data_IF_424406047473
#
_entry.id   IF_424406047473
#
_cell.length_a   1.000
_cell.length_b   1.000
_cell.length_c   1.000
_cell.angle_alpha   90.00
_cell.angle_beta   90.00
_cell.angle_gamma   90.00
#
_symmetry.space_group_name_H-M   'P 1'
#
loop_
_entity.id
_entity.type
_entity.pdbx_description
1 polymer ?
#
# COMPACT_ATOMS: atom_id res chain seq x y z
N UNK A 1 28.40 -26.30 44.23
CA UNK A 1 27.18 -25.06 43.90
C UNK A 1 27.80 -24.11 42.74
N UNK A 2 26.64 -24.12 41.53
CA UNK A 2 26.85 -23.19 40.96
C UNK A 2 27.90 -23.23 39.78
N UNK A 3 27.63 -23.74 38.49
CA UNK A 3 26.86 -23.89 37.67
C UNK A 3 26.80 -22.05 36.40
N UNK A 4 27.64 -22.59 35.73
CA UNK A 4 27.23 -22.02 34.34
C UNK A 4 26.63 -20.96 33.59
N UNK A 5 27.17 -20.08 33.02
CA UNK A 5 26.86 -19.85 31.75
C UNK A 5 27.72 -18.61 31.13
N UNK A 6 28.53 -19.12 29.65
CA UNK A 6 29.35 -18.16 28.89
C UNK A 6 28.31 -17.66 27.64
N UNK A 7 27.94 -16.73 27.37
CA UNK A 7 27.33 -15.76 26.25
C UNK A 7 27.82 -16.45 25.08
N UNK A 8 26.78 -16.92 24.24
CA UNK A 8 26.79 -17.05 22.44
C UNK A 8 26.87 -15.84 21.56
N UNK A 9 27.18 -15.01 21.41
CA UNK A 9 27.65 -14.10 20.18
C UNK A 9 27.50 -14.98 18.54
N UNK A 10 26.79 -14.72 18.12
CA UNK A 10 26.31 -15.45 16.30
C UNK A 10 26.61 -14.17 16.02
N UNK A 11 27.87 -14.30 15.09
CA UNK A 11 28.17 -13.43 13.90
C UNK A 11 27.68 -13.85 12.72
N UNK A 12 26.62 -12.92 11.89
CA UNK A 12 25.82 -12.87 10.91
C UNK A 12 27.26 -12.28 9.99
N UNK A 13 27.85 -13.31 9.25
CA UNK A 13 28.29 -13.45 7.84
C UNK A 13 27.25 -13.19 6.83
N UNK A 14 28.05 -11.79 6.18
CA UNK A 14 26.91 -11.38 5.09
C UNK A 14 27.79 -11.70 3.62
N UNK A 15 28.06 -12.90 2.84
CA UNK A 15 28.74 -13.12 1.86
C UNK A 15 28.05 -12.21 0.58
N UNK A 16 28.95 -11.18 0.10
CA UNK A 16 29.31 -10.73 -1.30
C UNK A 16 30.10 -11.66 -2.15
N UNK A 17 29.36 -11.84 -3.08
CA UNK A 17 29.68 -12.92 -4.72
C UNK A 17 30.52 -12.07 -5.25
N UNK A 18 31.79 -11.63 -5.77
CA UNK A 18 32.29 -11.26 -6.69
C UNK A 18 32.48 -11.86 -7.83
N UNK A 19 31.76 -11.56 -9.12
CA UNK A 19 32.32 -11.99 -10.13
C UNK A 19 33.91 -12.11 -10.48
N UNK A 20 34.27 -13.25 -10.67
CA UNK A 20 35.69 -13.11 -11.70
C UNK A 20 35.43 -14.06 -12.63
N UNK A 21 35.72 -13.17 -14.09
CA UNK A 21 36.07 -13.98 -15.28
C UNK A 21 37.49 -14.74 -15.67
N UNK A 22 37.46 -15.70 -16.19
CA UNK A 22 39.13 -16.40 -16.12
C UNK A 22 38.95 -16.99 -17.48
N UNK A 23 39.84 -16.41 -18.41
CA UNK A 23 40.08 -17.05 -19.82
C UNK A 23 40.34 -18.12 -20.02
N UNK A 24 39.86 -19.35 -20.99
CA UNK A 24 40.33 -20.29 -21.09
C UNK A 24 41.67 -20.40 -21.75
N UNK A 25 42.57 -20.96 -21.85
CA UNK A 25 43.78 -21.92 -22.20
C UNK A 25 43.54 -23.19 -22.53
N UNK A 26 43.63 -23.95 -23.70
CA UNK A 26 43.76 -25.41 -24.11
C UNK A 26 44.90 -26.15 -23.82
N UNK A 27 44.74 -27.33 -22.59
CA UNK A 27 45.86 -28.22 -23.11
C UNK A 27 44.75 -29.80 -22.90
N UNK A 28 45.26 -30.27 -23.97
CA UNK A 28 44.71 -32.15 -23.74
C UNK A 28 45.29 -32.70 -23.17
N UNK A 29 44.60 -33.34 -22.52
CA UNK A 29 45.33 -34.40 -21.19
C UNK A 29 44.38 -35.71 -20.94
N UNK A 30 44.06 -36.64 -21.73
CA UNK A 30 43.66 -38.14 -21.38
C UNK A 30 42.77 -38.14 -19.82
N UNK A 31 41.99 -38.77 -20.18
CA UNK A 31 40.61 -38.79 -18.72
C UNK A 31 40.73 -40.49 -18.60
N UNK A 32 41.01 -41.33 -17.67
CA UNK A 32 40.53 -42.34 -17.13
C UNK A 32 38.71 -42.62 -16.85
N UNK A 33 38.57 -43.48 -17.44
CA UNK A 33 37.19 -43.21 -17.04
C UNK A 33 37.00 -44.28 -15.75
N UNK A 34 36.97 -43.21 -14.46
CA UNK A 34 36.38 -43.69 -13.58
C UNK A 34 34.98 -43.45 -13.38
N UNK A 35 34.36 -44.40 -13.09
CA UNK A 35 32.88 -44.38 -12.96
C UNK A 35 32.19 -43.95 -11.82
N UNK A 36 32.05 -43.07 -11.67
CA UNK A 36 31.69 -42.53 -10.38
C UNK A 36 30.93 -41.91 -10.40
N UNK A 37 29.20 -42.15 -9.75
CA UNK A 37 28.43 -41.48 -10.17
C UNK A 37 28.53 -40.56 -9.25
N UNK A 38 28.13 -39.26 -9.58
CA UNK A 38 28.24 -38.07 -9.16
C UNK A 38 27.30 -38.06 -8.34
N UNK A 39 27.56 -37.39 -6.91
CA UNK A 39 26.61 -37.15 -6.04
C UNK A 39 25.88 -36.63 -6.17
N UNK A 40 24.45 -36.33 -6.22
CA UNK A 40 23.17 -35.51 -6.34
C UNK A 40 23.37 -34.73 -5.38
N UNK A 41 23.44 -32.86 -5.95
CA UNK A 41 23.94 -31.98 -5.39
C UNK A 41 22.33 -31.62 -4.51
N UNK A 42 22.01 -31.91 -3.16
CA UNK A 42 21.06 -31.65 -2.24
C UNK A 42 21.01 -29.93 -2.66
N UNK A 43 19.70 -29.65 -3.64
CA UNK A 43 19.54 -28.29 -3.58
C UNK A 43 19.07 -27.80 -2.35
N UNK A 44 20.02 -27.49 -1.28
CA UNK A 44 19.76 -26.29 -0.22
C UNK A 44 18.62 -25.13 -0.35
N UNK A 45 17.14 -25.14 -0.31
CA UNK A 45 16.17 -24.45 -1.10
C UNK A 45 16.27 -23.63 0.67
N UNK A 46 17.35 -22.22 0.73
CA UNK A 46 17.09 -20.91 1.75
C UNK A 46 15.57 -20.79 1.66
N UNK A 47 15.14 -21.09 2.67
CA UNK A 47 13.61 -20.04 2.88
C UNK A 47 13.74 -18.91 3.32
N UNK A 48 13.24 -18.62 2.35
CA UNK A 48 12.90 -16.50 2.52
C UNK A 48 12.16 -16.29 4.16
N UNK A 49 12.95 -15.62 4.74
CA UNK A 49 11.93 -14.88 5.80
C UNK A 49 11.46 -13.63 5.86
N UNK A 50 10.34 -13.79 4.97
CA UNK A 50 9.79 -12.72 4.99
C UNK A 50 9.62 -12.03 5.68
N UNK A 51 9.13 -12.18 6.96
CA UNK A 51 9.01 -11.53 8.17
C UNK A 51 9.88 -10.67 8.82
N UNK A 52 11.08 -11.24 8.62
CA UNK A 52 12.76 -10.54 8.71
C UNK A 52 13.38 -9.45 7.36
N UNK A 53 12.78 -9.89 6.41
CA UNK A 53 12.85 -9.24 5.33
C UNK A 53 11.88 -7.90 5.25
N UNK A 54 10.82 -8.06 5.76
CA UNK A 54 10.25 -6.81 5.84
C UNK A 54 10.34 -5.76 7.53
N UNK A 55 10.88 -6.30 8.37
CA UNK A 55 11.24 -5.73 9.55
C UNK A 55 12.83 -5.25 9.61
N UNK A 56 13.83 -5.99 8.65
CA UNK A 56 15.06 -4.85 8.21
C UNK A 56 14.56 -3.80 7.62
N UNK A 57 13.89 -3.87 6.37
CA UNK A 57 13.23 -2.56 6.13
C UNK A 57 12.60 -1.38 6.66
N UNK A 58 11.25 -1.89 7.43
CA UNK A 58 11.23 -1.08 8.19
C UNK A 58 12.42 -0.12 9.71
N UNK A 59 13.21 -1.19 9.68
CA UNK A 59 14.76 -1.11 10.57
C UNK A 59 14.99 0.52 9.96
N UNK A 60 15.35 -0.15 8.59
CA UNK A 60 15.88 1.08 8.10
C UNK A 60 15.41 2.00 7.61
N UNK A 61 14.78 2.27 7.47
CA UNK A 61 13.44 3.40 7.41
C UNK A 61 12.95 3.97 8.08
N UNK A 62 13.62 3.87 9.74
CA UNK A 62 13.21 4.17 10.93
C UNK A 62 11.55 4.23 11.10
N UNK A 63 10.69 3.11 10.73
CA UNK A 63 9.51 2.74 11.25
C UNK A 63 9.58 1.18 12.07
N UNK A 64 10.79 1.73 13.46
CA UNK A 64 10.81 0.74 14.47
C UNK A 64 9.74 0.62 14.99
N UNK A 65 8.65 1.21 15.05
CA UNK A 65 7.41 1.18 15.75
C UNK A 65 6.07 0.14 15.40
N UNK A 66 6.47 -0.70 14.03
CA UNK A 66 6.18 -1.67 13.43
C UNK A 66 6.69 -2.82 13.19
N UNK A 67 5.99 -3.92 13.44
CA UNK A 67 6.83 -5.37 13.06
C UNK A 67 5.78 -5.91 12.31
N UNK A 68 6.39 -6.36 11.69
CA UNK A 68 5.87 -7.83 10.73
C UNK A 68 6.17 -9.42 11.32
N UNK A 69 5.25 -9.89 10.80
CA UNK A 69 4.92 -11.32 11.26
C UNK A 69 4.29 -11.90 9.96
N UNK A 70 4.91 -13.12 9.92
CA UNK A 70 3.92 -14.38 9.22
C UNK A 70 3.87 -15.85 9.47
N UNK A 71 2.40 -15.79 9.47
CA UNK A 71 1.38 -16.89 9.90
C UNK A 71 0.87 -17.63 8.68
N UNK A 72 0.90 -18.99 8.26
CA UNK A 72 -0.11 -19.66 7.34
C UNK A 72 -0.31 -19.02 5.92
N UNK A 73 0.71 -17.98 5.59
CA UNK A 73 0.56 -17.38 4.24
C UNK A 73 0.34 -15.85 4.20
N UNK A 74 -0.21 -15.41 5.61
CA UNK A 74 -0.34 -14.00 5.86
C UNK A 74 0.74 -13.35 6.64
N UNK A 75 1.05 -11.78 6.18
CA UNK A 75 1.64 -11.02 6.38
C UNK A 75 1.06 -10.36 7.17
N UNK A 76 1.23 -9.80 8.61
CA UNK A 76 0.78 -9.16 9.28
C UNK A 76 1.65 -8.17 9.96
N UNK A 77 1.38 -6.69 9.49
CA UNK A 77 2.31 -5.64 10.26
C UNK A 77 1.19 -5.42 11.45
N UNK A 78 2.01 -4.95 12.87
CA UNK A 78 1.02 -4.59 14.00
C UNK A 78 2.02 -3.52 14.78
N UNK A 79 1.71 -2.07 15.45
CA UNK A 79 2.76 -1.51 15.65
C UNK A 79 1.86 -0.41 16.51
N UNK A 80 2.05 0.59 16.88
CA UNK A 80 1.51 1.92 17.69
C UNK A 80 2.05 2.97 16.49
N UNK A 81 1.35 3.88 15.08
CA UNK A 81 2.24 4.83 14.83
C UNK A 81 1.48 5.76 15.54
N UNK A 82 2.44 6.98 15.13
CA UNK A 82 2.50 8.17 15.48
C UNK A 82 1.22 9.09 14.36
N UNK A 83 0.84 8.42 13.51
CA UNK A 83 -0.10 9.05 12.62
C UNK A 83 -0.46 8.30 11.48
N UNK A 84 -1.54 8.95 10.72
CA UNK A 84 -1.91 7.83 9.88
C UNK A 84 -0.90 7.68 8.51
N UNK A 85 -0.09 8.81 8.06
CA UNK A 85 0.62 8.75 7.54
C UNK A 85 1.90 8.07 7.48
N UNK A 86 2.24 7.87 8.64
CA UNK A 86 3.41 7.29 9.09
C UNK A 86 2.79 5.29 9.20
N UNK A 87 1.75 5.24 9.73
CA UNK A 87 1.20 4.13 9.93
C UNK A 87 1.01 3.39 7.96
N UNK A 88 0.52 4.23 7.13
CA UNK A 88 0.84 4.16 5.20
C UNK A 88 1.80 3.92 5.30
N UNK A 89 2.75 4.51 5.52
CA UNK A 89 4.12 4.54 4.60
C UNK A 89 4.94 3.58 5.17
N UNK A 90 4.52 2.96 6.70
CA UNK A 90 5.52 1.93 7.16
C UNK A 90 4.67 0.34 6.63
N UNK A 91 3.49 0.26 6.20
CA UNK A 91 3.14 -0.51 5.47
C UNK A 91 3.22 -1.20 4.20
N UNK A 92 3.10 0.13 2.93
CA UNK A 92 3.97 0.39 2.18
C UNK A 92 5.20 -0.02 1.65
N UNK A 93 6.22 0.27 2.69
CA UNK A 93 7.56 0.18 2.90
C UNK A 93 8.00 -1.48 2.82
N UNK A 94 7.24 -2.11 4.13
CA UNK A 94 6.98 -3.68 4.10
C UNK A 94 6.57 -4.09 3.38
N UNK A 95 6.00 -4.20 2.37
CA UNK A 95 5.08 -4.55 1.33
C UNK A 95 5.59 -4.43 0.21
N UNK A 96 6.28 -3.21 -0.12
CA UNK A 96 6.78 -3.47 -1.24
C UNK A 96 8.35 -3.57 -1.39
N UNK A 97 8.98 -4.44 -0.22
CA UNK A 97 10.12 -4.90 0.29
C UNK A 97 9.85 -6.58 -0.11
N UNK A 98 8.62 -6.93 0.20
CA UNK A 98 8.24 -8.38 0.00
C UNK A 98 7.97 -8.78 -1.26
N UNK A 99 7.22 -7.92 -1.99
CA UNK A 99 7.09 -7.70 -3.54
C UNK A 99 7.99 -7.60 -4.53
N UNK A 100 9.18 -6.83 -4.32
CA UNK A 100 10.50 -6.77 -4.73
C UNK A 100 11.54 -8.05 -4.37
N UNK A 101 11.63 -8.90 -3.78
CA UNK A 101 11.61 -9.89 -2.98
C UNK A 101 11.18 -11.18 -3.92
N UNK A 102 9.51 -11.47 -3.83
CA UNK A 102 9.57 -12.25 -4.95
C UNK A 102 9.35 -12.20 -6.64
N UNK A 103 9.89 -10.84 -6.72
CA UNK A 103 10.30 -10.60 -8.33
C UNK A 103 11.37 -11.10 -8.56
N UNK A 104 12.50 -11.17 -7.94
CA UNK A 104 13.56 -11.64 -7.77
C UNK A 104 13.89 -13.23 -7.27
N UNK A 105 13.06 -13.91 -6.66
CA UNK A 105 12.30 -15.96 -5.89
C UNK A 105 11.62 -15.62 -7.16
N UNK A 106 12.85 -17.18 -8.07
CA UNK A 106 12.29 -17.87 -9.17
C UNK A 106 11.75 -19.07 -8.58
N UNK A 107 11.36 -19.51 -7.07
CA UNK A 107 11.17 -20.70 -6.39
C UNK A 107 9.82 -20.52 -6.22
N UNK A 108 8.91 -21.47 -6.03
CA UNK A 108 7.63 -21.56 -5.72
C UNK A 108 7.68 -21.09 -3.69
N UNK A 109 8.66 -20.48 -3.26
CA UNK A 109 8.27 -19.69 -1.99
C UNK A 109 7.25 -18.64 -2.30
N UNK A 110 7.00 -17.76 -3.28
CA UNK A 110 6.68 -16.44 -3.73
C UNK A 110 4.98 -16.94 -3.42
N UNK A 111 4.34 -18.13 -3.75
CA UNK A 111 3.25 -18.27 -3.62
C UNK A 111 2.96 -18.92 -2.08
N UNK A 112 3.66 -18.48 -1.21
CA UNK A 112 3.65 -18.91 -0.05
C UNK A 112 2.46 -17.79 0.95
N UNK A 113 3.03 -16.64 0.09
CA UNK A 113 1.96 -15.05 0.59
C UNK A 113 0.45 -15.55 -0.33
N UNK A 114 -0.35 -15.19 0.94
CA UNK A 114 -1.63 -15.18 0.30
C UNK A 114 -2.28 -13.66 0.65
N UNK A 115 -1.92 -12.87 1.33
CA UNK A 115 -2.32 -11.53 1.86
C UNK A 115 -1.06 -10.67 3.03
N UNK A 116 -2.02 -9.70 2.74
CA UNK A 116 -1.44 -8.56 3.46
C UNK A 116 -2.02 -7.95 4.71
N UNK A 117 -2.27 -8.03 6.10
CA UNK A 117 -2.90 -7.30 7.02
C UNK A 117 -2.05 -6.06 7.55
N UNK A 118 -2.85 -5.22 8.11
CA UNK A 118 -2.52 -3.89 8.26
C UNK A 118 -2.89 -3.64 9.57
N UNK A 119 -2.31 -4.15 10.93
CA UNK A 119 -2.88 -3.90 12.00
C UNK A 119 -1.81 -3.31 12.81
N UNK A 120 -1.50 -2.55 12.39
CA UNK A 120 -0.71 -0.95 13.40
C UNK A 120 -2.27 0.14 13.36
N UNK A 121 -1.57 0.21 14.81
CA UNK A 121 -2.40 1.55 15.39
C UNK A 121 -2.13 2.59 15.68
N UNK A 122 -3.31 3.49 15.53
CA UNK A 122 -2.68 4.85 15.86
C UNK A 122 -3.10 5.60 17.28
N UNK A 123 -1.82 5.75 17.89
CA UNK A 123 -2.47 6.45 19.47
C UNK A 123 -2.99 5.08 20.09
N UNK A 124 -2.79 3.68 19.70
CA UNK A 124 -3.50 2.82 20.52
C UNK A 124 -4.55 1.96 19.92
N UNK A 125 -5.13 2.93 19.44
CA UNK A 125 -6.47 2.57 18.74
C UNK A 125 -6.35 1.85 17.10
N UNK A 126 -6.65 0.44 17.28
CA UNK A 126 -6.94 0.28 15.98
C UNK A 126 -8.01 0.99 15.22
N UNK A 127 -7.13 1.34 13.79
CA UNK A 127 -7.59 2.11 12.77
C UNK A 127 -7.92 0.80 11.89
N UNK A 128 -9.37 0.47 12.36
CA UNK A 128 -11.01 0.63 11.52
C UNK A 128 -10.16 -0.18 10.22
N UNK A 129 -9.88 -1.12 9.43
CA UNK A 129 -8.89 -1.70 8.12
C UNK A 129 -10.43 -0.87 7.09
N UNK A 130 -10.24 -0.56 6.48
CA UNK A 130 -11.29 -0.49 5.08
C UNK A 130 -12.40 -1.10 4.72
N UNK A 131 -12.75 -2.61 5.52
CA UNK A 131 -13.74 -3.25 5.42
C UNK A 131 -14.77 -2.89 6.72
N UNK A 132 -14.62 -2.01 7.69
CA UNK A 132 -15.27 -1.92 9.17
C UNK A 132 -15.92 -0.23 8.76
N UNK A 133 -15.55 0.55 7.56
CA UNK A 133 -16.41 1.44 7.33
C UNK A 133 -17.59 1.31 6.90
N UNK A 134 -17.68 -0.79 5.67
CA UNK A 134 -18.96 -0.92 5.34
C UNK A 134 -19.54 -1.81 6.50
N UNK A 135 -19.04 -2.05 7.69
CA UNK A 135 -20.15 -2.95 8.65
C UNK A 135 -20.55 -1.73 9.16
N UNK A 136 -20.30 -0.67 9.50
CA UNK A 136 -21.12 0.45 10.66
C UNK A 136 -22.19 0.89 9.58
N UNK A 137 -22.28 0.88 8.39
CA UNK A 137 -23.45 1.41 7.55
C UNK A 137 -24.55 0.44 7.60
N UNK A 138 -25.95 1.24 8.28
CA UNK A 138 -27.15 0.36 8.44
C UNK A 138 -27.68 -0.12 7.12
N UNK A 139 -28.69 -1.22 6.90
CA UNK A 139 -29.17 -1.72 5.66
C UNK A 139 -30.04 -0.80 5.10
N UNK A 140 -30.43 0.22 5.35
CA UNK A 140 -31.00 0.77 5.27
C UNK A 140 -30.14 2.64 5.40
N UNK A 141 -29.07 2.75 4.48
CA UNK A 141 -28.18 4.42 4.96
C UNK A 141 -28.94 5.43 5.11
N UNK A 142 -29.10 6.42 5.74
CA UNK A 142 -29.30 8.07 5.23
C UNK A 142 -28.18 8.35 4.89
N UNK A 143 -28.49 9.52 4.17
CA UNK A 143 -27.21 10.31 3.75
C UNK A 143 -26.46 10.54 4.70
N UNK A 144 -26.42 10.62 5.64
CA UNK A 144 -25.32 11.10 7.10
C UNK A 144 -24.44 9.87 7.31
N UNK A 145 -25.15 8.99 7.09
CA UNK A 145 -24.42 7.50 7.59
C UNK A 145 -23.50 7.75 6.39
N UNK A 146 -23.93 7.31 4.86
CA UNK A 146 -22.96 7.64 3.96
C UNK A 146 -22.01 8.37 3.93
N UNK A 147 -22.05 9.54 4.15
CA UNK A 147 -21.09 10.40 4.24
C UNK A 147 -20.62 10.48 5.46
N UNK A 148 -20.48 10.24 6.60
CA UNK A 148 -19.81 9.38 7.85
C UNK A 148 -18.74 8.03 6.86
N UNK A 149 -19.32 7.54 6.46
CA UNK A 149 -18.55 5.98 6.16
C UNK A 149 -17.58 6.77 4.97
N UNK A 150 -17.96 7.58 4.15
CA UNK A 150 -16.47 8.08 2.49
C UNK A 150 -15.63 9.02 4.09
N UNK A 151 -16.51 9.57 5.29
CA UNK A 151 -15.02 10.36 6.03
C UNK A 151 -14.10 10.16 6.52
N UNK A 152 -14.75 8.37 7.19
CA UNK A 152 -13.67 7.72 7.80
C UNK A 152 -13.03 6.66 7.23
N UNK A 153 -13.73 6.27 5.74
CA UNK A 153 -12.41 5.37 4.55
C UNK A 153 -11.83 6.71 4.57
N UNK A 154 -11.02 7.91 4.50
CA UNK A 154 -10.87 8.98 3.81
C UNK A 154 -9.58 9.71 4.98
N UNK A 155 -10.14 9.37 6.13
CA UNK A 155 -9.61 9.72 7.33
C UNK A 155 -8.10 9.53 6.99
N UNK A 156 -7.16 9.87 6.87
CA UNK A 156 -6.16 9.24 6.96
C UNK A 156 -5.20 8.87 5.71
N UNK A 157 -6.36 8.88 5.26
CA UNK A 157 -5.94 8.31 3.43
C UNK A 157 -6.16 8.92 2.14
N UNK A 158 -5.39 8.97 1.26
CA UNK A 158 -4.81 10.06 0.16
C UNK A 158 -5.56 9.30 -1.12
N UNK A 159 -5.87 9.50 -2.38
CA UNK A 159 -5.65 8.85 -3.65
C UNK A 159 -4.95 9.48 -4.65
N UNK A 160 -3.60 8.60 -4.66
CA UNK A 160 -2.48 9.28 -5.25
C UNK A 160 -2.95 9.12 -6.93
N UNK A 161 -2.04 10.05 -7.74
CA UNK A 161 -1.92 9.62 -9.06
C UNK A 161 -0.53 9.72 -9.50
N UNK A 162 -0.44 9.46 -10.57
CA UNK A 162 0.93 9.87 -11.67
C UNK A 162 1.24 11.17 -11.13
N UNK A 163 2.56 11.32 -11.62
CA UNK A 163 3.14 12.77 -11.08
C UNK A 163 2.47 13.84 -12.74
N UNK A 164 2.16 14.86 -12.20
CA UNK A 164 1.49 15.19 -13.40
C UNK A 164 0.45 15.36 -13.66
N UNK A 165 -0.17 13.88 -13.74
CA UNK A 165 -1.51 13.73 -14.10
C UNK A 165 -2.63 13.01 -13.23
N UNK A 166 -3.54 12.46 -14.37
CA UNK A 166 -4.86 12.10 -13.66
C UNK A 166 -5.19 10.25 -13.83
N UNK A 167 -3.40 9.47 -14.26
CA UNK A 167 -3.64 8.29 -14.02
C UNK A 167 -3.15 7.82 -12.60
N UNK A 168 -4.53 7.13 -12.08
CA UNK A 168 -4.40 6.60 -10.50
C UNK A 168 -3.65 5.32 -10.20
N UNK A 169 -2.84 5.57 -9.13
CA UNK A 169 -1.55 4.76 -8.70
C UNK A 169 -2.42 3.60 -8.20
N UNK A 170 -1.83 2.16 -8.74
CA UNK A 170 -1.78 1.34 -8.22
C UNK A 170 -2.16 1.01 -6.40
N UNK A 171 -1.62 1.51 -5.89
CA UNK A 171 -1.75 1.78 -4.51
C UNK A 171 -3.19 1.98 -3.78
N UNK A 172 -3.86 2.99 -4.72
CA UNK A 172 -4.90 3.32 -4.37
C UNK A 172 -6.63 2.77 -4.39
N UNK A 173 -6.25 2.18 -5.26
CA UNK A 173 -7.05 1.07 -5.78
C UNK A 173 -7.76 0.12 -4.87
N UNK A 174 -7.31 0.11 -4.17
CA UNK A 174 -8.23 -0.82 -2.60
C UNK A 174 -8.79 0.15 -2.33
N UNK A 175 -8.58 1.48 -1.74
CA UNK A 175 -9.38 2.34 -0.86
C UNK A 175 -10.32 2.85 -1.89
N UNK A 176 -10.08 3.07 -3.18
CA UNK A 176 -11.16 2.99 -4.20
C UNK A 176 -12.18 2.15 -4.37
N UNK A 177 -11.68 0.94 -4.48
CA UNK A 177 -12.35 -0.41 -4.60
C UNK A 177 -13.59 -0.07 -3.17
N UNK A 178 -13.43 0.50 -1.92
CA UNK A 178 -14.07 0.36 -1.05
C UNK A 178 -15.03 1.39 -1.34
N UNK A 179 -14.61 2.72 -1.27
CA UNK A 179 -15.55 3.66 -1.78
C UNK A 179 -16.52 3.71 -2.76
N UNK A 180 -15.87 2.41 -3.57
CA UNK A 180 -16.97 2.29 -4.80
C UNK A 180 -18.29 1.14 -4.07
N UNK A 181 -17.94 0.76 -3.12
CA UNK A 181 -19.03 -0.36 -2.40
C UNK A 181 -19.64 0.67 -0.90
N UNK A 182 -19.42 1.35 -0.42
CA UNK A 182 -20.01 2.37 -0.28
C UNK A 182 -21.31 3.17 -1.26
N UNK A 183 -20.32 3.72 -2.03
CA UNK A 183 -21.54 4.20 -3.47
C UNK A 183 -23.07 2.69 -3.72
N UNK A 184 -22.65 2.21 -3.92
CA UNK A 184 -23.41 0.60 -4.05
C UNK A 184 -24.37 0.84 -3.07
N UNK A 185 -24.07 0.79 -1.65
CA UNK A 185 -24.90 0.61 -0.52
C UNK A 185 -25.51 1.75 -0.64
N UNK A 186 -25.23 3.07 -1.05
CA UNK A 186 -25.81 4.37 -0.90
C UNK A 186 -27.15 4.90 -1.67
N UNK A 187 -26.83 3.93 -2.27
CA UNK A 187 -28.16 4.16 -4.44
C UNK A 187 -28.48 5.19 -4.19
N UNK A 188 -29.39 5.35 -3.33
CA UNK A 188 -30.52 6.45 -3.18
C UNK A 188 -29.89 8.11 -3.37
N UNK A 189 -28.88 8.27 -2.74
CA UNK A 189 -28.18 9.58 -3.31
C UNK A 189 -27.59 9.78 -3.97
N UNK A 190 -27.35 11.06 -4.70
CA UNK A 190 -25.76 11.46 -5.06
C UNK A 190 -24.58 12.06 -4.62
N UNK A 191 -23.78 11.26 -4.92
CA UNK A 191 -22.21 11.26 -4.51
C UNK A 191 -21.07 12.37 -5.62
N UNK A 192 -21.11 13.08 -4.75
CA UNK A 192 -20.11 14.34 -5.67
C UNK A 192 -18.18 13.92 -5.53
N UNK A 193 -17.99 13.66 -6.03
CA UNK A 193 -16.43 13.34 -6.51
C UNK A 193 -15.77 15.14 -6.84
N UNK A 194 -15.06 15.40 -5.68
CA UNK A 194 -14.69 16.57 -5.69
C UNK A 194 -12.62 16.26 -5.55
N UNK A 195 -12.28 16.89 -6.95
CA UNK A 195 -10.98 17.29 -7.22
C UNK A 195 -10.31 18.22 -6.79
N UNK A 196 -9.14 18.23 -5.91
CA UNK A 196 -8.20 19.44 -5.80
C UNK A 196 -7.04 19.34 -6.12
N UNK A 197 -6.32 20.61 -6.23
CA UNK A 197 -4.45 20.56 -6.32
C UNK A 197 -4.03 21.87 -4.97
N UNK A 198 -2.97 21.74 -5.11
CA UNK A 198 -2.06 22.48 -4.22
C UNK A 198 -1.99 23.95 -4.80
N UNK A 199 -1.16 24.72 -4.00
CA UNK A 199 -1.59 26.54 -4.07
C UNK A 199 -0.41 26.49 -5.23
N UNK A 200 0.16 25.44 -6.18
CA UNK A 200 1.61 25.98 -6.69
C UNK A 200 0.90 26.36 -8.14
N UNK A 201 1.74 26.83 -9.28
CA UNK A 201 1.61 27.00 -10.33
C UNK A 201 0.50 27.04 -10.91
N UNK A 202 -0.02 27.26 -12.09
CA UNK A 202 -1.22 27.87 -13.10
C UNK A 202 -2.47 27.50 -12.91
N UNK A 203 -3.53 28.58 -12.47
CA UNK A 203 -4.98 28.38 -11.38
C UNK A 203 -5.60 27.26 -12.66
N UNK A 204 -5.38 27.99 -13.78
CA UNK A 204 -6.26 26.74 -14.80
C UNK A 204 -5.78 25.72 -15.26
N UNK A 205 -4.40 25.18 -15.10
CA UNK A 205 -4.05 23.94 -15.26
C UNK A 205 -4.93 23.07 -14.02
N UNK A 206 -4.37 24.00 -12.76
CA UNK A 206 -4.61 22.96 -11.76
C UNK A 206 -6.40 22.74 -11.44
N UNK A 207 -7.00 23.91 -12.32
CA UNK A 207 -8.42 23.50 -12.35
C UNK A 207 -8.91 22.30 -13.20
N UNK A 208 -8.46 22.42 -14.26
CA UNK A 208 -8.10 21.62 -15.73
C UNK A 208 -7.27 19.78 -15.27
N UNK A 209 -6.45 20.35 -14.40
CA UNK A 209 -5.98 18.96 -13.44
C UNK A 209 -6.98 17.97 -12.40
N UNK A 210 -7.40 19.16 -11.86
CA UNK A 210 -8.14 18.43 -10.76
C UNK A 210 -9.45 17.64 -11.15
N UNK A 211 -10.03 18.06 -12.24
CA UNK A 211 -11.32 17.87 -12.49
C UNK A 211 -11.14 16.49 -13.60
N UNK A 212 -9.92 16.13 -14.10
CA UNK A 212 -9.31 15.08 -14.76
C UNK A 212 -9.36 13.85 -13.83
N UNK A 213 -8.80 14.43 -12.65
CA UNK A 213 -8.26 13.30 -11.49
C UNK A 213 -10.07 12.90 -10.79
N UNK A 214 -11.14 14.05 -11.04
CA UNK A 214 -11.91 13.93 -10.52
C UNK A 214 -13.09 12.76 -11.14
N UNK A 215 -12.43 13.01 -12.72
CA UNK A 215 -13.09 12.47 -13.26
C UNK A 215 -12.57 10.83 -13.58
N UNK A 216 -11.17 10.72 -13.36
CA UNK A 216 -10.82 9.59 -13.32
C UNK A 216 -11.14 8.53 -12.05
N UNK A 217 -11.61 9.27 -11.22
CA UNK A 217 -11.96 8.43 -9.73
C UNK A 217 -13.29 8.22 -10.14
N UNK A 218 -14.44 8.75 -10.62
CA UNK A 218 -15.53 8.46 -11.24
C UNK A 218 -15.40 7.16 -11.93
N UNK A 219 -14.78 7.40 -12.90
CA UNK A 219 -14.76 6.10 -14.55
C UNK A 219 -14.41 4.95 -13.48
N UNK A 220 -13.44 4.91 -12.43
CA UNK A 220 -13.13 4.10 -11.69
C UNK A 220 -14.00 3.14 -10.84
N UNK A 221 -15.32 4.18 -10.38
CA UNK A 221 -15.85 3.71 -9.05
C UNK A 221 -17.32 3.16 -10.33
N UNK A 222 -17.54 3.73 -11.21
CA UNK A 222 -18.13 3.62 -12.75
C UNK A 222 -17.89 2.03 -12.72
N UNK A 223 -16.60 1.79 -13.50
CA UNK A 223 -15.82 0.50 -13.40
C UNK A 223 -16.10 -0.67 -12.17
N UNK A 224 -16.19 -0.02 -11.38
CA UNK A 224 -16.94 -1.04 -9.77
C UNK A 224 -18.19 -1.43 -9.71
N UNK A 225 -19.28 -0.68 -10.13
CA UNK A 225 -20.64 -1.15 -10.07
C UNK A 225 -21.45 0.12 -9.77
N UNK A 226 -21.01 1.47 -9.59
CA UNK A 226 -21.57 2.60 -9.22
C UNK A 226 -22.16 2.66 -10.41
N UNK A 227 -23.67 3.50 -10.56
CA UNK A 227 -23.91 3.99 -11.64
C UNK A 227 -23.47 5.61 -11.60
N UNK A 228 -23.30 5.75 -13.01
CA UNK A 228 -22.45 6.53 -13.26
C UNK A 228 -23.87 8.09 -13.34
N UNK A 229 -25.10 7.75 -13.38
CA UNK A 229 -26.30 9.37 -12.97
C UNK A 229 -26.62 9.24 -11.49
N UNK A 230 -25.24 8.51 -10.52
CA UNK A 230 -25.13 8.67 -9.03
C UNK A 230 -24.18 10.15 -9.12
N UNK A 231 -23.33 10.00 -9.62
CA UNK A 231 -21.91 10.79 -9.49
C UNK A 231 -21.96 11.96 -10.39
N UNK A 232 -21.65 12.77 -9.43
CA UNK A 232 -21.17 14.08 -9.70
C UNK A 232 -20.21 14.33 -9.91
N UNK A 233 -19.08 15.08 -11.14
CA UNK A 233 -17.24 15.43 -10.91
C UNK A 233 -17.55 16.84 -11.19
N UNK A 234 -16.47 16.86 -10.10
CA UNK A 234 -16.29 18.85 -10.04
C UNK A 234 -14.85 18.91 -9.38
N UNK A 235 -13.89 19.49 -10.53
CA UNK A 235 -12.80 20.30 -10.01
C UNK A 235 -12.80 21.40 -9.34
N UNK A 236 -12.26 21.29 -8.28
CA UNK A 236 -11.96 22.90 -7.37
C UNK A 236 -10.95 23.87 -7.64
N UNK A 237 -9.51 22.74 -8.22
CA UNK A 237 -8.50 23.48 -8.34
C UNK A 237 -7.88 23.74 -7.32
N UNK A 238 -6.99 25.13 -6.76
CA UNK A 238 -6.80 25.51 -5.90
C UNK A 238 -7.92 26.35 -5.25
N UNK A 239 -9.17 26.14 -5.37
CA UNK A 239 -9.95 27.58 -4.80
C UNK A 239 -10.45 27.37 -3.83
N UNK A 240 -10.28 26.10 -2.97
CA UNK A 240 -10.82 25.20 -1.84
C UNK A 240 -9.79 24.74 -1.12
N UNK A 241 -8.97 25.27 -0.20
CA UNK A 241 -7.85 24.35 0.55
C UNK A 241 -8.29 24.46 1.83
N UNK A 242 -8.20 23.15 2.11
CA UNK A 242 -8.54 22.79 3.77
C UNK A 242 -7.65 23.62 4.49
N UNK A 243 -6.13 24.00 4.30
CA UNK A 243 -5.14 24.59 5.19
C UNK A 243 -4.85 25.36 3.91
N UNK A 244 -4.80 26.83 4.18
CA UNK A 244 -4.25 28.33 3.12
C UNK A 244 -2.63 28.43 3.68
N UNK A 245 -2.08 27.89 4.58
CA UNK A 245 -0.98 28.14 4.96
C UNK A 245 -0.09 27.87 3.54
N UNK A 246 1.02 28.84 3.50
CA UNK A 246 1.73 28.50 2.24
C UNK A 246 3.32 27.65 2.92
N UNK A 247 2.49 25.97 2.72
CA UNK A 247 3.52 25.22 3.91
C UNK A 247 3.63 24.26 2.62
N UNK A 248 4.54 23.14 2.67
CA UNK A 248 4.87 21.98 1.66
C UNK A 248 3.52 20.59 2.77
N UNK A 249 3.85 21.20 3.70
CA UNK A 249 2.27 19.72 4.56
C UNK A 249 0.78 20.65 4.33
N UNK A 250 0.71 21.70 4.20
CA UNK A 250 -0.75 22.01 3.73
C UNK A 250 -0.91 21.60 2.22
N UNK A 251 -0.15 22.00 1.42
CA UNK A 251 -0.30 21.37 -0.21
C UNK A 251 -0.11 19.96 -0.05
N UNK A 252 -0.18 18.95 0.72
CA UNK A 252 -0.04 18.21 1.09
C UNK A 252 -1.73 17.21 1.19
N UNK A 253 -1.42 18.38 2.18
CA UNK A 253 -3.57 18.15 2.69
C UNK A 253 -4.59 18.55 1.37
N UNK A 254 -4.00 19.57 1.08
CA UNK A 254 -4.61 19.92 -0.24
C UNK A 254 -5.16 19.29 -1.24
N UNK A 255 -4.16 18.82 -1.80
CA UNK A 255 -4.02 17.69 -3.03
C UNK A 255 -4.96 16.30 -2.60
N UNK A 256 -6.07 16.63 -3.08
CA UNK A 256 -7.03 15.51 -2.58
C UNK A 256 -7.95 15.18 -3.20
N UNK A 257 -8.94 14.19 -3.04
CA UNK A 257 -10.40 13.66 -3.49
C UNK A 257 -11.42 13.98 -2.33
N UNK A 258 -12.31 14.52 -2.90
CA UNK A 258 -13.71 14.72 -1.95
C UNK A 258 -14.87 14.04 -2.17
N UNK A 259 -15.16 13.67 -1.15
CA UNK A 259 -16.98 12.48 -1.49
C UNK A 259 -17.73 13.79 -0.68
N UNK A 260 -18.78 13.78 -1.26
CA UNK A 260 -19.99 14.65 -0.42
C UNK A 260 -21.48 14.06 -1.36
N UNK A 261 -22.28 13.63 -0.11
CA UNK A 261 -23.75 13.02 0.19
C UNK A 261 -24.43 13.90 -0.07
N UNK A 262 -25.11 14.38 -1.47
CA UNK A 262 -26.69 14.89 -1.57
C UNK A 262 -27.76 14.67 -0.74
N UNK A 263 -28.20 15.15 -0.04
CA UNK A 263 -30.02 15.21 0.97
C UNK A 263 -30.82 14.92 -0.18
N UNK A 264 -30.83 15.41 -1.35
CA UNK A 264 -31.42 15.42 -1.99
C UNK A 264 -31.19 13.89 -2.96
N UNK A 265 -32.51 13.29 -2.61
CA UNK A 265 -32.25 11.71 -3.23
C UNK A 265 -32.53 12.47 -5.00
N UNK A 266 -32.05 10.87 -5.23
CA UNK A 266 -32.16 10.55 -6.89
C UNK A 266 -33.28 10.23 -6.89
N UNK A 267 -34.48 11.29 -7.26
CA UNK A 267 -35.66 10.98 -7.76
C UNK A 267 -35.96 10.17 -9.35
#
# INVERSE_FOLDING_TARGET
>A
MSEKAKIKKRAVAIGIVGLVSFMGVATTGLVIAIGAKAPKADSVSVEIDWAALANAKLLQTRHDFAIASFNSGMIKLSGNAPDAQTRTRAFEIARRAIIAAMSVDKSDQKRAIKAFENNITINGEKMDDVRDALTTLPTSPQANDCQTAYDILLAGHVVNFSSGSAIIANDSKPLLSALSAIAVRCVNYRVEVGGHTDSQGDTFANQQLSERRAQAVADFLVGNGVRATQLTVLGYGESKPIDASATAAADAKNRRIEFKISETGIR
#
